data_IF_119616079059
#
_entry.id   IF_119616079059
#
_cell.length_a   1.000
_cell.length_b   1.000
_cell.length_c   1.000
_cell.angle_alpha   90.00
_cell.angle_beta   90.00
_cell.angle_gamma   90.00
#
_symmetry.space_group_name_H-M   'P 1'
#
loop_
_entity.id
_entity.type
_entity.pdbx_description
1 polymer ?
#
# COMPACT_ATOMS: atom_id res chain seq x y z
N UNK A 1 9.78 -4.09 25.98
CA UNK A 1 8.48 -4.39 24.96
C UNK A 1 9.50 -5.05 24.02
N UNK A 2 9.23 -6.48 24.08
CA UNK A 2 9.42 -7.48 23.09
C UNK A 2 9.50 -6.28 21.47
N UNK A 3 10.26 -6.87 20.15
CA UNK A 3 10.10 -5.92 19.17
C UNK A 3 9.38 -7.48 18.90
N UNK A 4 8.08 -6.80 18.27
CA UNK A 4 6.99 -7.91 17.56
C UNK A 4 8.10 -7.75 15.86
N UNK A 5 8.64 -9.16 15.75
CA UNK A 5 9.00 -9.58 14.65
C UNK A 5 7.90 -9.24 13.33
N UNK A 6 7.09 -8.54 12.89
CA UNK A 6 5.89 -8.05 12.09
C UNK A 6 6.86 -8.31 10.75
N UNK A 7 6.39 -9.06 10.05
CA UNK A 7 6.77 -9.28 8.50
C UNK A 7 6.39 -7.59 7.90
N UNK A 8 6.70 -7.19 6.56
CA UNK A 8 6.32 -6.31 5.67
C UNK A 8 4.89 -6.18 5.56
N UNK A 9 4.40 -7.90 5.49
CA UNK A 9 3.13 -7.83 5.09
C UNK A 9 1.87 -7.52 5.80
N UNK A 10 2.85 -7.83 7.26
CA UNK A 10 1.77 -7.66 8.51
C UNK A 10 1.57 -6.46 8.91
N UNK A 11 2.88 -5.89 8.84
CA UNK A 11 3.14 -4.21 8.62
C UNK A 11 1.75 -3.65 7.84
N UNK A 12 2.00 -3.89 6.78
CA UNK A 12 0.72 -3.67 5.73
C UNK A 12 -0.39 -3.38 5.93
N UNK A 13 -0.80 -4.51 6.71
CA UNK A 13 -2.31 -5.17 7.01
C UNK A 13 -2.25 -4.16 8.58
N UNK A 14 -1.88 -3.62 9.53
CA UNK A 14 -1.89 -3.09 10.68
C UNK A 14 -2.09 -1.63 10.31
N UNK A 15 -1.22 -0.65 9.53
CA UNK A 15 -0.95 0.06 9.00
C UNK A 15 -2.31 0.73 7.96
N UNK A 16 -2.83 -0.32 7.25
CA UNK A 16 -4.08 0.22 6.48
C UNK A 16 -5.27 -0.39 7.53
N UNK A 17 -5.64 -0.88 8.29
CA UNK A 17 -6.33 -0.70 9.48
C UNK A 17 -6.65 0.04 9.72
N UNK A 18 -5.36 0.88 10.83
CA UNK A 18 -5.42 1.99 11.11
C UNK A 18 -5.80 3.37 10.64
N UNK A 19 -5.38 3.14 9.30
CA UNK A 19 -5.73 4.18 8.54
C UNK A 19 -7.33 4.57 7.93
N UNK A 20 -7.47 3.27 7.78
CA UNK A 20 -9.29 3.08 7.34
C UNK A 20 -9.68 3.79 8.66
N UNK A 21 -9.16 3.16 10.22
CA UNK A 21 -9.95 4.11 11.33
C UNK A 21 -9.53 5.44 11.03
N UNK A 22 -8.53 5.90 11.06
CA UNK A 22 -8.72 7.56 10.89
C UNK A 22 -9.30 8.28 9.96
N UNK A 23 -9.64 7.22 8.69
CA UNK A 23 -10.82 8.06 7.97
C UNK A 23 -12.34 7.89 7.94
N UNK A 24 -12.46 7.32 9.03
CA UNK A 24 -13.94 6.75 9.44
C UNK A 24 -14.08 7.64 10.88
N UNK A 25 -13.29 7.91 11.65
CA UNK A 25 -12.72 9.09 12.68
C UNK A 25 -13.11 10.36 12.30
N UNK A 26 -12.49 10.52 10.92
CA UNK A 26 -12.42 11.62 10.20
C UNK A 26 -14.03 12.02 9.86
N UNK A 27 -14.59 11.46 9.65
CA UNK A 27 -16.07 11.37 8.86
C UNK A 27 -15.97 11.69 7.72
N UNK A 28 -14.90 10.78 6.99
CA UNK A 28 -15.30 10.50 5.33
C UNK A 28 -16.13 9.85 4.72
N UNK A 29 -16.83 9.78 3.57
CA UNK A 29 -17.68 9.01 2.62
C UNK A 29 -17.13 7.69 2.44
N UNK A 30 -18.07 6.49 2.82
CA UNK A 30 -17.27 5.18 2.42
C UNK A 30 -16.33 5.33 1.35
N UNK A 31 -17.35 6.10 0.11
CA UNK A 31 -16.46 5.65 -0.84
C UNK A 31 -15.40 6.62 -0.92
N UNK A 32 -15.20 7.47 -0.28
CA UNK A 32 -13.75 8.35 -0.27
C UNK A 32 -12.88 7.20 0.63
N UNK A 33 -13.56 7.11 1.61
CA UNK A 33 -12.53 5.80 2.21
C UNK A 33 -11.91 5.03 1.78
N UNK A 34 -12.66 4.28 0.57
CA UNK A 34 -12.30 3.22 -0.40
C UNK A 34 -11.65 3.69 -1.71
N UNK A 35 -11.50 4.82 -2.28
CA UNK A 35 -10.83 5.62 -2.74
C UNK A 35 -8.94 5.74 -1.98
N UNK A 36 -9.09 6.22 -1.17
CA UNK A 36 -8.23 7.26 -0.07
C UNK A 36 -7.13 5.64 0.54
N UNK A 37 -8.42 4.56 0.45
CA UNK A 37 -7.37 3.18 0.91
C UNK A 37 -7.05 2.50 -0.10
N UNK A 38 -7.18 2.92 -1.25
CA UNK A 38 -6.90 1.99 -2.86
C UNK A 38 -5.64 2.57 -2.74
N UNK A 39 -5.51 4.47 -2.60
CA UNK A 39 -3.81 5.21 -2.98
C UNK A 39 -2.97 4.54 -1.81
N UNK A 40 -3.63 4.35 -0.91
CA UNK A 40 -2.75 3.63 0.27
C UNK A 40 -2.14 2.69 -0.08
N UNK A 41 -2.73 1.78 -0.45
CA UNK A 41 -2.37 0.50 -0.88
C UNK A 41 -1.22 0.77 -2.25
N UNK A 42 -1.73 1.58 -3.07
CA UNK A 42 -0.91 1.40 -4.27
C UNK A 42 0.51 2.37 -3.86
N UNK A 43 0.20 3.14 -3.47
CA UNK A 43 1.83 4.07 -2.13
C UNK A 43 2.27 2.82 -1.78
N UNK A 44 1.86 1.92 -0.68
CA UNK A 44 2.53 1.02 -0.03
C UNK A 44 3.34 0.61 -1.19
N UNK A 45 3.09 -0.65 -2.40
CA UNK A 45 3.35 -0.96 -2.93
C UNK A 45 4.24 -0.54 -3.46
N UNK A 46 4.42 0.43 -4.42
CA UNK A 46 5.04 1.37 -5.22
C UNK A 46 6.50 1.57 -3.90
N UNK A 47 6.38 2.25 -2.74
CA UNK A 47 7.34 2.35 -1.77
C UNK A 47 8.04 1.51 -1.66
N UNK A 48 7.73 0.19 -1.10
CA UNK A 48 8.13 -1.26 -0.73
C UNK A 48 8.38 -2.22 -2.32
N UNK A 49 8.28 -1.68 -3.35
CA UNK A 49 8.38 -2.78 -4.66
C UNK A 49 9.51 -3.70 -4.15
N UNK A 50 10.65 -3.40 -4.25
CA UNK A 50 11.76 -3.61 -4.31
C UNK A 50 11.60 -5.15 -3.09
N UNK A 51 11.03 -5.09 -1.91
CA UNK A 51 11.13 -5.94 -1.11
C UNK A 51 9.43 -7.00 -1.45
N UNK A 52 8.71 -5.97 -1.96
CA UNK A 52 7.78 -7.22 -2.58
C UNK A 52 7.89 -8.26 -3.80
N UNK A 53 8.53 -7.60 -4.77
CA UNK A 53 8.89 -8.01 -6.35
C UNK A 53 9.92 -9.40 -5.97
N UNK A 54 10.02 -9.88 -5.60
CA UNK A 54 10.34 -11.52 -5.36
C UNK A 54 9.27 -11.89 -5.98
N UNK A 55 8.26 -11.46 -6.08
CA UNK A 55 6.89 -11.97 -6.20
C UNK A 55 6.95 -11.20 -7.78
N UNK A 56 7.09 -11.50 -9.04
CA UNK A 56 6.96 -11.47 -10.50
C UNK A 56 5.39 -11.25 -10.95
N UNK A 57 5.02 -9.91 -10.68
CA UNK A 57 3.70 -9.34 -11.58
C UNK A 57 3.58 -8.67 -12.72
N UNK A 58 3.30 -9.21 -13.78
CA UNK A 58 2.81 -8.14 -15.00
C UNK A 58 1.95 -6.72 -14.28
N UNK A 59 2.38 -5.52 -14.83
CA UNK A 59 1.94 -4.29 -14.33
C UNK A 59 0.44 -3.96 -14.25
N UNK A 60 -0.25 -4.81 -14.35
CA UNK A 60 -1.84 -4.76 -14.82
C UNK A 60 -2.64 -4.80 -13.76
N UNK A 61 -2.27 -5.88 -12.60
CA UNK A 61 -3.21 -5.68 -11.25
C UNK A 61 -2.52 -5.90 -10.24
N UNK A 62 -1.28 -5.58 -9.81
CA UNK A 62 -0.40 -5.81 -8.83
C UNK A 62 -0.68 -5.06 -7.51
N UNK A 63 -1.69 -4.38 -7.43
CA UNK A 63 -2.33 -3.91 -6.77
C UNK A 63 -3.36 -4.71 -5.56
N UNK A 64 -4.27 -5.62 -6.66
CA UNK A 64 -5.43 -6.34 -6.53
C UNK A 64 -4.44 -7.60 -6.41
N UNK A 65 -3.24 -8.04 -7.02
CA UNK A 65 -2.62 -9.17 -6.40
C UNK A 65 -2.39 -9.46 -5.31
N UNK A 66 -1.37 -8.47 -5.26
CA UNK A 66 -0.96 -7.94 -3.22
C UNK A 66 -2.33 -7.75 -2.70
N UNK A 67 -3.88 -7.43 -2.76
CA UNK A 67 -5.03 -7.59 -1.78
C UNK A 67 -5.42 -8.89 -1.55
N UNK A 68 -5.37 -9.55 -2.42
CA UNK A 68 -5.69 -11.10 -2.88
C UNK A 68 -4.99 -11.92 -1.81
N UNK A 69 -3.49 -11.64 -1.56
CA UNK A 69 -2.59 -12.43 -1.23
C UNK A 69 -2.43 -12.14 0.23
N UNK A 70 -2.70 -10.44 0.53
CA UNK A 70 -2.99 -10.13 1.96
C UNK A 70 -4.57 -11.54 2.64
N UNK A 71 -6.15 -11.05 1.74
CA UNK A 71 -7.09 -11.33 2.16
C UNK A 71 -6.98 -13.36 1.97
N UNK A 72 -6.10 -13.98 1.73
CA UNK A 72 -6.28 -15.31 1.60
C UNK A 72 -5.11 -15.72 2.30
N UNK A 73 -3.97 -15.12 2.77
CA UNK A 73 -3.10 -15.71 3.75
C UNK A 73 -2.48 -14.84 4.81
N UNK A 74 -2.07 -13.54 4.21
CA UNK A 74 -1.68 -12.58 5.89
C UNK A 74 -2.48 -12.02 6.95
N UNK A 75 -4.08 -12.04 6.25
CA UNK A 75 -5.05 -11.88 7.50
C UNK A 75 -4.87 -12.90 8.61
N UNK A 76 -4.91 -14.34 8.22
CA UNK A 76 -4.76 -15.13 8.71
C UNK A 76 -3.83 -15.46 9.68
N UNK A 77 -2.49 -15.01 9.16
CA UNK A 77 -1.14 -15.23 10.12
C UNK A 77 -0.92 -13.89 11.37
N UNK A 78 -1.86 -13.06 11.66
CA UNK A 78 -1.68 -12.27 12.73
C UNK A 78 -2.51 -12.87 14.44
N UNK A 79 -2.06 -12.44 15.02
CA UNK A 79 -2.56 -12.78 15.94
C UNK A 79 -3.91 -11.97 16.06
N UNK A 80 -5.20 -12.45 16.72
CA UNK A 80 -6.01 -11.59 16.86
C UNK A 80 -6.40 -10.48 18.05
N UNK A 81 -5.30 -10.56 18.56
CA UNK A 81 -5.23 -9.29 19.62
C UNK A 81 -4.57 -8.11 18.48
N UNK A 82 -3.98 -8.42 17.88
CA UNK A 82 -3.57 -7.22 16.62
C UNK A 82 -4.23 -6.95 15.78
N UNK A 83 -5.11 -7.49 15.69
CA UNK A 83 -5.99 -7.00 14.18
C UNK A 83 -7.42 -8.21 13.88
N UNK A 84 -8.68 -7.11 14.26
CA UNK A 84 -9.65 -7.26 13.94
C UNK A 84 -9.89 -8.14 12.01
N UNK A 85 -9.84 -9.53 12.15
CA UNK A 85 -9.62 -10.58 10.88
C UNK A 85 -10.98 -10.36 10.35
N UNK A 86 -12.08 -10.60 10.73
CA UNK A 86 -13.29 -10.26 10.04
C UNK A 86 -13.33 -8.74 9.16
N UNK A 87 -12.81 -7.64 10.11
CA UNK A 87 -12.87 -6.35 10.15
C UNK A 87 -12.30 -6.01 8.66
N UNK A 88 -10.74 -6.99 8.69
CA UNK A 88 -9.15 -6.67 7.85
C UNK A 88 -9.95 -7.48 6.48
N UNK A 89 -10.75 -8.77 6.91
CA UNK A 89 -11.49 -9.13 5.49
C UNK A 89 -12.22 -8.05 4.76
N UNK A 90 -12.85 -7.76 5.27
CA UNK A 90 -14.24 -7.00 4.66
C UNK A 90 -13.64 -5.39 3.87
N UNK A 91 -12.41 -5.18 4.71
CA UNK A 91 -12.23 -3.95 4.18
C UNK A 91 -11.29 -4.39 2.67
N UNK A 92 -10.48 -5.57 2.81
CA UNK A 92 -10.00 -6.22 1.35
C UNK A 92 -11.13 -6.36 0.49
N UNK A 93 -12.40 -7.01 0.66
CA UNK A 93 -12.89 -6.95 -0.22
C UNK A 93 -13.72 -6.43 -0.89
N UNK A 94 -13.58 -5.29 0.06
CA UNK A 94 -14.50 -4.03 -0.47
C UNK A 94 -13.26 -2.95 -1.85
N UNK A 95 -12.21 -3.32 -0.90
CA UNK A 95 -11.15 -2.86 -2.37
C UNK A 95 -10.54 -3.37 -3.42
N UNK A 96 -10.90 -4.71 -3.37
CA UNK A 96 -11.39 -5.48 -4.55
C UNK A 96 -12.03 -5.38 -5.32
N UNK A 97 -13.61 -5.18 -4.69
CA UNK A 97 -14.55 -4.80 -5.64
C UNK A 97 -14.39 -3.68 -5.79
N UNK A 98 -13.80 -2.36 -5.40
CA UNK A 98 -13.81 -1.15 -6.05
C UNK A 98 -12.25 -1.11 -7.15
N UNK A 99 -11.81 -2.30 -7.37
CA UNK A 99 -10.85 -2.44 -7.99
C UNK A 99 -11.75 -3.29 -9.63
N UNK A 100 -11.94 -3.99 -9.27
CA UNK A 100 -12.83 -5.08 -10.16
C UNK A 100 -13.86 -3.83 -10.94
N UNK A 101 -14.65 -3.35 -10.50
CA UNK A 101 -15.46 -2.26 -10.60
C UNK A 101 -14.95 -1.20 -11.40
N UNK A 102 -13.97 -0.31 -11.15
CA UNK A 102 -13.23 0.61 -11.68
C UNK A 102 -11.71 0.33 -12.21
N UNK A 103 -11.26 -0.97 -12.89
CA UNK A 103 -10.25 -1.49 -13.52
C UNK A 103 -9.14 -0.14 -14.07
N UNK A 104 -10.23 0.58 -14.75
CA UNK A 104 -9.18 1.55 -15.57
C UNK A 104 -8.79 3.05 -14.80
N UNK A 105 -9.65 2.76 -14.12
CA UNK A 105 -9.87 3.99 -13.29
C UNK A 105 -8.41 3.95 -12.17
N UNK A 106 -8.59 2.63 -11.60
CA UNK A 106 -7.14 2.36 -10.66
C UNK A 106 -5.98 2.15 -11.51
N UNK A 107 -6.31 1.61 -12.79
CA UNK A 107 -4.81 1.47 -13.32
C UNK A 107 -4.23 2.97 -13.51
N UNK A 108 -4.93 3.80 -14.09
CA UNK A 108 -4.57 5.14 -14.36
C UNK A 108 -3.59 5.99 -12.87
N UNK A 109 -4.42 5.74 -11.79
CA UNK A 109 -3.82 6.42 -10.80
C UNK A 109 -2.94 5.95 -10.15
N UNK A 110 -2.33 4.00 -10.18
CA UNK A 110 -1.52 3.48 -10.19
C UNK A 110 -0.57 3.90 -11.14
N UNK A 111 -0.51 4.08 -12.23
CA UNK A 111 0.54 4.31 -13.41
C UNK A 111 0.91 5.88 -12.71
N UNK A 112 -0.31 6.55 -12.49
CA UNK A 112 0.12 8.33 -12.45
C UNK A 112 1.26 8.48 -10.80
N UNK A 113 0.59 7.25 -9.99
CA UNK A 113 2.02 7.77 -8.18
C UNK A 113 2.61 6.90 -8.49
N UNK A 114 3.26 6.23 -9.38
CA UNK A 114 4.31 5.21 -9.77
C UNK A 114 5.28 6.39 -10.22
N UNK A 115 4.78 7.28 -11.49
CA UNK A 115 5.62 7.97 -12.03
C UNK A 115 5.92 9.19 -11.36
N UNK A 116 5.49 9.65 -10.36
CA UNK A 116 5.51 10.63 -9.55
C UNK A 116 6.21 10.39 -8.35
N UNK A 117 6.25 8.79 -8.03
CA UNK A 117 7.40 8.41 -7.19
C UNK A 117 8.76 8.64 -7.95
N UNK A 118 8.83 7.85 -9.24
CA UNK A 118 9.60 7.86 -9.68
C UNK A 118 10.80 8.96 -10.21
N UNK A 119 10.04 9.99 -10.39
CA UNK A 119 10.09 11.07 -10.57
C UNK A 119 11.33 11.85 -9.36
N UNK A 120 10.20 11.78 -8.37
CA UNK A 120 10.86 12.48 -6.71
C UNK A 120 12.07 11.46 -6.19
N UNK A 121 12.45 10.28 -6.70
CA UNK A 121 13.38 9.67 -6.56
C UNK A 121 14.72 10.28 -7.06
N UNK A 122 14.45 10.65 -8.35
CA UNK A 122 15.43 11.07 -9.55
C UNK A 122 15.82 12.43 -9.05
N UNK A 123 14.98 13.25 -8.69
CA UNK A 123 15.28 14.50 -8.02
C UNK A 123 15.92 14.67 -6.67
N UNK A 124 15.85 13.58 -6.10
CA UNK A 124 16.60 13.41 -4.62
C UNK A 124 18.15 12.99 -4.77
N UNK A 125 17.95 11.70 -5.72
CA UNK A 125 19.08 11.14 -6.40
C UNK A 125 19.88 12.92 -6.92
N UNK A 126 19.47 13.74 -7.50
CA UNK A 126 20.43 14.72 -8.55
C UNK A 126 20.57 15.79 -7.02
N UNK A 127 19.79 15.79 -6.09
CA UNK A 127 19.70 16.97 -5.15
C UNK A 127 21.18 16.36 -3.89
N UNK A 128 21.41 14.86 -4.45
CA UNK A 128 22.57 14.05 -3.30
C UNK A 128 23.62 14.21 -4.31
N UNK A 129 23.46 14.24 -5.48
CA UNK A 129 25.27 14.46 -6.25
C UNK A 129 25.35 15.63 -6.48
N UNK A 130 24.54 16.59 -6.59
CA UNK A 130 25.12 18.06 -6.33
C UNK A 130 25.78 18.09 -5.07
N UNK A 131 25.15 17.96 -3.89
CA UNK A 131 25.73 17.91 -2.30
C UNK A 131 26.78 17.78 -2.46
N UNK A 132 27.36 16.24 -2.64
CA UNK A 132 28.60 15.58 -2.98
C UNK A 132 29.76 16.56 -3.76
N UNK A 133 29.03 16.86 -5.01
CA UNK A 133 30.16 17.89 -5.77
C UNK A 133 30.42 19.27 -4.68
N UNK A 134 29.44 19.89 -4.39
CA UNK A 134 29.77 21.55 -3.76
C UNK A 134 30.70 20.56 -2.54
N UNK A 135 30.33 19.94 -1.63
CA UNK A 135 31.01 19.69 -0.60
C UNK A 135 32.25 18.65 -0.36
N UNK A 136 32.48 18.13 -1.65
CA UNK A 136 33.88 16.91 -1.54
C UNK A 136 33.29 16.02 -0.65
N UNK A 137 32.04 15.57 -0.33
CA UNK A 137 32.00 14.04 0.86
C UNK A 137 31.60 13.49 -0.15
#
# INVERSE_FOLDING_TARGET
>A
MNKINVSLMERYLLLLDRFVDKLVESGFSEKEITEKSYLFCAGFYIKYKNEIEKLTFSNREVVLTFLLLSYYSYINKLDDDLLDKERMKRICSSLINFIVSNSRRTEQIYINEKKKHETDMLKKMLSIKEKKRRYGL
#
